data_IF_076304992431
#
_entry.id   IF_076304992431
#
_cell.length_a   1.000
_cell.length_b   1.000
_cell.length_c   1.000
_cell.angle_alpha   90.00
_cell.angle_beta   90.00
_cell.angle_gamma   90.00
#
_symmetry.space_group_name_H-M   'P 1'
#
loop_
_entity.id
_entity.type
_entity.pdbx_description
1 polymer ?
#
# COMPACT_ATOMS: atom_id res chain seq x y z
N UNK A 1 11.79 -81.89 5.01
CA UNK A 1 12.56 -81.34 5.91
C UNK A 1 12.08 -79.76 5.89
N UNK A 2 12.24 -79.01 6.44
CA UNK A 2 12.99 -78.36 7.60
C UNK A 2 14.00 -77.41 6.93
N UNK A 3 13.82 -76.04 7.32
CA UNK A 3 13.47 -75.54 8.46
C UNK A 3 13.57 -73.63 8.43
N UNK A 4 13.07 -73.03 9.08
CA UNK A 4 13.69 -71.92 9.79
C UNK A 4 14.74 -71.17 10.61
N UNK A 5 15.02 -70.33 10.51
CA UNK A 5 15.58 -69.36 11.23
C UNK A 5 16.93 -68.82 10.83
N UNK A 6 16.80 -67.29 11.45
CA UNK A 6 18.00 -66.89 11.34
C UNK A 6 18.44 -66.65 12.81
N UNK A 7 20.03 -65.81 13.59
CA UNK A 7 20.72 -64.84 12.87
C UNK A 7 21.80 -65.30 13.58
N UNK A 8 22.96 -64.57 13.84
CA UNK A 8 23.86 -63.67 14.67
C UNK A 8 24.88 -62.75 14.09
N UNK A 9 25.64 -61.67 15.04
CA UNK A 9 25.99 -61.02 15.01
C UNK A 9 27.72 -60.79 14.97
N UNK A 10 28.14 -59.49 14.61
CA UNK A 10 29.50 -58.93 15.73
C UNK A 10 30.68 -58.45 14.15
N UNK A 11 31.39 -57.42 14.08
CA UNK A 11 31.47 -56.23 15.20
C UNK A 11 31.76 -55.02 14.35
N UNK A 12 31.58 -53.97 15.02
CA UNK A 12 32.16 -52.34 14.69
C UNK A 12 33.79 -52.22 14.84
N UNK A 13 34.35 -51.37 14.35
CA UNK A 13 34.45 -50.24 15.04
C UNK A 13 34.34 -49.24 13.72
N UNK A 14 33.96 -47.71 14.57
CA UNK A 14 33.95 -46.55 15.18
C UNK A 14 34.95 -45.55 14.86
N UNK A 15 34.16 -44.56 14.46
CA UNK A 15 34.77 -42.79 14.39
C UNK A 15 34.98 -42.46 13.04
N UNK A 16 34.46 -41.50 12.99
CA UNK A 16 35.02 -40.05 12.45
C UNK A 16 33.37 -39.46 12.55
N UNK A 17 33.19 -38.94 13.79
CA UNK A 17 32.00 -38.15 13.80
C UNK A 17 32.03 -36.54 13.55
N UNK A 18 31.28 -36.13 12.18
CA UNK A 18 31.56 -34.68 11.95
C UNK A 18 30.03 -34.45 13.06
N UNK A 19 30.04 -33.49 13.67
CA UNK A 19 28.75 -32.68 14.29
C UNK A 19 28.05 -31.98 13.97
N UNK A 20 27.03 -32.86 13.42
CA UNK A 20 26.11 -32.24 13.03
C UNK A 20 24.98 -31.39 14.09
N UNK A 21 25.25 -29.63 13.73
CA UNK A 21 24.67 -28.97 14.24
C UNK A 21 23.08 -29.12 14.53
N UNK A 22 22.73 -29.70 15.34
CA UNK A 22 21.24 -29.89 15.36
C UNK A 22 20.83 -28.38 15.74
N UNK A 23 20.19 -27.67 14.91
CA UNK A 23 19.96 -26.29 14.89
C UNK A 23 18.38 -26.68 15.34
N UNK A 24 18.17 -26.59 17.08
CA UNK A 24 16.89 -26.06 17.15
C UNK A 24 16.46 -24.38 17.26
N UNK A 25 16.12 -24.56 15.64
CA UNK A 25 15.15 -23.61 15.69
C UNK A 25 13.89 -23.29 16.19
N UNK A 26 13.81 -22.27 17.13
CA UNK A 26 11.93 -22.55 17.83
C UNK A 26 11.12 -21.86 16.40
N UNK A 27 10.48 -23.09 16.32
CA UNK A 27 9.23 -22.84 14.92
C UNK A 27 8.31 -22.04 15.80
N UNK A 28 8.31 -20.64 15.37
CA UNK A 28 8.25 -19.72 15.38
C UNK A 28 6.72 -19.52 15.81
N UNK A 29 6.12 -19.38 17.04
CA UNK A 29 4.82 -18.85 17.61
C UNK A 29 4.47 -17.77 16.93
N UNK A 30 5.32 -16.93 15.98
CA UNK A 30 4.84 -15.44 15.31
C UNK A 30 4.04 -15.71 13.91
N UNK A 31 3.47 -16.90 12.99
CA UNK A 31 2.89 -17.37 11.97
C UNK A 31 1.48 -17.45 12.19
N UNK A 32 0.81 -17.20 13.36
CA UNK A 32 -0.30 -17.20 13.79
C UNK A 32 -1.25 -15.75 14.75
N UNK A 33 0.09 -14.93 15.02
CA UNK A 33 -0.89 -13.61 15.50
C UNK A 33 -0.43 -12.59 14.33
N UNK A 34 0.95 -12.83 13.16
CA UNK A 34 0.52 -12.26 11.87
C UNK A 34 -0.60 -12.87 11.08
N UNK A 35 -1.24 -13.49 11.23
CA UNK A 35 -2.73 -14.01 10.77
C UNK A 35 -4.00 -13.29 10.95
N UNK A 36 -3.91 -13.46 12.21
CA UNK A 36 -5.27 -12.62 12.48
C UNK A 36 -4.94 -10.85 12.50
N UNK A 37 -4.12 -10.35 12.82
CA UNK A 37 -3.95 -9.19 12.85
C UNK A 37 -4.39 -8.07 11.13
N UNK A 38 -3.91 -9.43 10.33
CA UNK A 38 -3.59 -9.18 8.60
C UNK A 38 -5.15 -9.37 7.95
N UNK A 39 -6.17 -10.16 8.70
CA UNK A 39 -7.41 -10.16 8.31
C UNK A 39 -8.31 -8.61 8.83
N UNK A 40 -7.88 -8.36 10.40
CA UNK A 40 -8.77 -7.35 10.92
C UNK A 40 -7.98 -5.84 10.00
N UNK A 41 -6.51 -5.82 9.67
CA UNK A 41 -6.31 -4.97 9.51
C UNK A 41 -6.69 -4.54 7.93
N UNK A 42 -7.21 -5.63 7.52
CA UNK A 42 -7.56 -5.95 5.52
C UNK A 42 -9.32 -5.24 5.33
N UNK A 43 -10.05 -5.22 6.91
CA UNK A 43 -11.13 -4.79 7.11
C UNK A 43 -11.46 -3.63 7.29
N UNK A 44 -10.31 -3.23 8.03
CA UNK A 44 -10.17 -1.56 7.79
C UNK A 44 -10.55 -0.74 6.62
N UNK A 45 -9.29 -1.57 6.05
CA UNK A 45 -9.06 -0.95 4.77
C UNK A 45 -10.12 -0.88 3.83
N UNK A 46 -10.92 -2.32 3.27
CA UNK A 46 -12.58 -2.31 2.98
C UNK A 46 -13.48 -1.06 3.68
N UNK A 47 -13.28 -1.59 4.84
CA UNK A 47 -14.72 -0.20 5.33
C UNK A 47 -14.31 0.83 5.47
N UNK A 48 -13.27 1.83 4.98
CA UNK A 48 -12.61 3.31 4.81
C UNK A 48 -12.86 3.45 3.52
N UNK A 49 -12.79 2.32 2.74
CA UNK A 49 -13.41 2.53 0.80
C UNK A 49 -14.69 2.30 0.77
N UNK A 50 -15.30 1.72 1.54
CA UNK A 50 -16.75 1.32 1.53
C UNK A 50 -18.05 2.26 1.07
N UNK A 51 -17.80 3.65 0.94
CA UNK A 51 -18.31 4.64 1.13
C UNK A 51 -17.79 5.27 -0.59
N UNK A 52 -16.19 5.02 -0.92
CA UNK A 52 -16.02 5.22 -1.87
C UNK A 52 -16.70 5.06 -3.36
N UNK A 53 -17.03 5.55 -4.04
CA UNK A 53 -17.99 4.95 -5.51
C UNK A 53 -17.04 4.90 -6.61
N UNK A 54 -16.38 4.00 -6.36
CA UNK A 54 -15.18 3.42 -7.76
C UNK A 54 -15.83 2.33 -8.47
N UNK A 55 -15.55 2.89 -10.05
CA UNK A 55 -15.86 1.31 -10.53
C UNK A 55 -14.22 0.93 -10.72
N UNK A 56 -14.67 -0.84 -11.46
CA UNK A 56 -13.74 -1.20 -11.25
C UNK A 56 -12.13 -1.10 -12.09
N UNK A 57 -11.94 -0.35 -13.16
CA UNK A 57 -11.08 0.10 -13.61
C UNK A 57 -10.65 1.06 -12.90
N UNK A 58 -11.14 2.30 -12.26
CA UNK A 58 -10.61 3.44 -11.70
C UNK A 58 -9.98 3.37 -10.30
N UNK A 59 -11.00 1.73 -9.49
CA UNK A 59 -10.23 0.89 -8.40
C UNK A 59 -9.03 0.92 -8.25
N UNK A 60 -8.32 0.57 -9.22
CA UNK A 60 -6.55 -0.06 -9.67
C UNK A 60 -6.13 1.05 -9.49
N UNK A 61 -6.21 2.20 -10.00
CA UNK A 61 -5.56 3.40 -10.22
C UNK A 61 -5.26 3.98 -8.71
N UNK A 62 -6.52 4.09 -7.99
CA UNK A 62 -6.61 4.75 -7.13
C UNK A 62 -5.63 3.97 -5.96
N UNK A 63 -5.97 2.45 -5.97
CA UNK A 63 -5.49 1.65 -5.05
C UNK A 63 -3.99 1.48 -5.33
N UNK A 64 -3.48 2.20 -6.28
CA UNK A 64 -1.83 2.41 -6.23
C UNK A 64 -1.59 3.76 -5.71
N UNK A 65 -2.39 4.57 -6.18
CA UNK A 65 -2.14 6.61 -5.48
C UNK A 65 -2.18 6.32 -3.77
N UNK A 66 -3.15 5.34 -3.55
CA UNK A 66 -2.76 5.22 -1.85
C UNK A 66 -2.17 4.25 -1.19
N UNK A 67 -1.74 3.20 -2.02
CA UNK A 67 -0.82 2.18 -1.66
C UNK A 67 0.52 2.10 -1.93
N UNK A 68 0.69 2.36 -3.52
CA UNK A 68 1.72 1.97 -4.06
C UNK A 68 1.72 0.34 -4.50
N UNK A 69 0.54 -0.05 -4.80
CA UNK A 69 0.44 -1.52 -4.76
C UNK A 69 -1.36 -1.18 -5.24
N UNK A 70 -1.10 -2.77 -6.53
CA UNK A 70 -2.79 -2.87 -7.38
C UNK A 70 -3.90 -3.54 -6.09
N UNK A 71 -4.90 -3.48 -6.65
CA UNK A 71 -6.18 -4.01 -6.25
C UNK A 71 -5.97 -5.27 -6.74
N UNK A 72 -6.02 -6.54 -5.67
CA UNK A 72 -6.64 -7.57 -6.10
C UNK A 72 -7.48 -8.44 -6.00
N UNK A 73 -8.45 -7.36 -4.59
CA UNK A 73 -9.57 -8.00 -4.33
C UNK A 73 -9.94 -9.46 -3.23
N UNK A 74 -8.88 -10.08 -2.92
CA UNK A 74 -8.67 -11.28 -2.20
C UNK A 74 -8.85 -10.79 -0.99
N UNK A 75 -9.38 -10.52 0.18
CA UNK A 75 -9.70 -10.27 1.47
C UNK A 75 -8.45 -11.76 2.00
N UNK A 76 -7.41 -11.43 3.34
CA UNK A 76 -6.53 -12.16 3.47
C UNK A 76 -6.95 -13.59 4.21
N UNK A 77 -7.05 -14.64 3.44
CA UNK A 77 -7.99 -15.68 3.99
C UNK A 77 -6.89 -16.97 4.14
N UNK A 78 -6.85 -17.83 5.02
CA UNK A 78 -5.92 -19.02 5.49
C UNK A 78 -5.37 -19.87 4.38
N UNK A 79 -5.92 -19.73 3.16
CA UNK A 79 -5.70 -20.35 1.62
C UNK A 79 -4.44 -18.96 0.86
N UNK A 80 -4.05 -18.03 1.23
CA UNK A 80 -3.52 -16.97 0.68
C UNK A 80 -2.23 -16.94 0.73
N UNK A 81 -1.51 -17.89 -0.03
CA UNK A 81 0.22 -18.30 0.48
C UNK A 81 0.95 -16.85 -0.74
N UNK A 82 2.33 -16.70 -0.04
CA UNK A 82 2.79 -16.11 -0.80
C UNK A 82 3.01 -14.84 -1.32
N UNK A 83 3.31 -14.22 -2.41
CA UNK A 83 3.18 -12.79 -2.70
C UNK A 83 1.63 -11.75 -2.42
N UNK A 84 0.92 -12.54 -2.70
CA UNK A 84 -0.36 -11.90 -2.23
C UNK A 84 -0.55 -11.77 -0.88
N UNK A 85 -0.53 -12.79 0.01
CA UNK A 85 -0.19 -12.16 1.46
C UNK A 85 0.43 -11.28 1.73
N UNK A 86 1.91 -11.18 1.01
CA UNK A 86 3.03 -10.22 1.50
C UNK A 86 2.48 -8.67 0.87
N UNK A 87 1.52 -8.36 -0.43
CA UNK A 87 0.61 -7.33 -0.74
C UNK A 87 -0.08 -6.84 0.45
N UNK A 88 -0.84 -7.68 0.70
CA UNK A 88 -1.87 -7.20 1.60
C UNK A 88 -1.31 -7.17 3.13
N UNK A 89 -0.36 -7.15 3.23
CA UNK A 89 0.37 -7.08 4.54
C UNK A 89 1.15 -5.56 4.28
N UNK A 90 1.30 -5.11 3.40
CA UNK A 90 1.95 -4.03 2.42
C UNK A 90 0.83 -2.69 2.56
N UNK A 91 -0.30 -3.23 1.99
CA UNK A 91 -1.68 -2.36 1.79
C UNK A 91 -2.08 -1.88 3.15
N UNK A 92 -1.89 -3.14 4.33
CA UNK A 92 -2.79 -2.74 5.72
C UNK A 92 -1.51 -1.70 6.14
N UNK A 93 -0.11 -2.02 6.28
CA UNK A 93 0.79 -0.96 6.74
C UNK A 93 1.01 -0.04 5.93
N UNK A 94 0.46 0.80 4.93
CA UNK A 94 0.51 2.17 4.50
C UNK A 94 -0.76 2.59 5.00
N UNK A 95 -2.23 1.71 4.80
CA UNK A 95 -3.35 2.25 5.23
C UNK A 95 -3.14 2.69 6.80
N UNK A 96 -2.66 1.77 8.07
CA UNK A 96 -2.30 2.43 9.65
C UNK A 96 -1.42 3.41 9.05
N UNK A 97 -0.49 3.28 8.79
CA UNK A 97 0.09 4.53 8.59
C UNK A 97 -0.48 5.44 8.19
N UNK A 98 -1.05 6.08 7.19
CA UNK A 98 -2.34 7.20 6.88
C UNK A 98 -3.02 6.92 7.79
N UNK A 99 -3.98 6.18 8.39
CA UNK A 99 -4.92 6.73 9.47
C UNK A 99 -4.05 7.04 10.88
N UNK A 100 -2.60 6.54 11.28
CA UNK A 100 -2.01 7.31 12.27
C UNK A 100 -1.55 8.82 11.92
N UNK A 101 -1.12 8.90 10.95
CA UNK A 101 -1.24 10.29 10.43
C UNK A 101 -2.30 11.10 10.48
N UNK A 102 -3.27 10.50 10.10
CA UNK A 102 -4.07 11.74 9.93
C UNK A 102 -4.83 11.99 11.24
N UNK A 103 -4.84 11.03 12.58
CA UNK A 103 -5.53 11.11 13.63
C UNK A 103 -4.09 12.41 14.47
N UNK A 104 -3.09 12.41 13.45
CA UNK A 104 -2.47 13.39 14.17
C UNK A 104 -2.69 14.86 13.54
N UNK A 105 -3.03 14.90 12.43
CA UNK A 105 -2.92 16.10 11.64
C UNK A 105 -4.52 16.29 12.23
N UNK A 106 -5.42 15.77 12.45
CA UNK A 106 -6.69 16.13 13.43
C UNK A 106 -7.04 15.70 14.19
N UNK A 107 -6.36 15.82 15.14
CA UNK A 107 -6.29 16.29 16.78
C UNK A 107 -7.22 15.04 17.58
N UNK A 108 -6.88 13.44 16.96
CA UNK A 108 -7.56 12.93 17.49
C UNK A 108 -8.55 11.80 17.38
N UNK A 109 -9.30 13.05 16.12
CA UNK A 109 -10.64 12.32 15.42
C UNK A 109 -10.65 11.02 14.52
N UNK A 110 -11.14 10.18 14.43
CA UNK A 110 -11.17 9.17 13.56
C UNK A 110 -12.10 9.22 12.65
N UNK A 111 -11.31 9.15 11.07
CA UNK A 111 -12.23 9.41 9.91
C UNK A 111 -13.37 8.79 9.23
N UNK A 112 -14.49 8.91 9.43
CA UNK A 112 -15.36 8.04 8.95
C UNK A 112 -15.47 7.51 7.72
N UNK A 113 -16.19 6.60 7.03
CA UNK A 113 -15.88 6.39 5.85
C UNK A 113 -16.73 7.42 4.64
N UNK A 114 -17.55 7.97 4.83
CA UNK A 114 -18.70 8.61 3.93
C UNK A 114 -17.81 10.20 4.42
N UNK A 115 -16.72 10.68 5.59
CA UNK A 115 -15.85 11.86 5.44
C UNK A 115 -14.92 11.78 4.17
N UNK A 116 -14.37 10.43 4.48
CA UNK A 116 -13.08 10.52 3.63
C UNK A 116 -13.93 10.52 2.31
N UNK A 117 -14.80 9.50 1.89
CA UNK A 117 -15.40 9.72 0.17
C UNK A 117 -15.67 11.70 -0.15
N UNK A 118 -16.36 12.26 0.71
CA UNK A 118 -16.77 13.62 0.67
C UNK A 118 -15.30 14.22 0.53
N UNK A 119 -14.27 14.09 1.53
CA UNK A 119 -13.22 14.43 1.06
C UNK A 119 -12.32 14.51 -0.70
N UNK A 120 -12.26 12.86 -0.72
CA UNK A 120 -11.93 12.81 -2.29
C UNK A 120 -12.75 13.62 -3.59
N UNK A 121 -14.50 13.23 -3.25
CA UNK A 121 -14.88 14.59 -4.21
C UNK A 121 -14.95 15.83 -3.78
N UNK A 122 -14.75 16.47 -3.23
CA UNK A 122 -13.99 17.75 -2.74
C UNK A 122 -13.18 18.28 -3.17
N UNK A 123 -12.17 17.12 -3.13
CA UNK A 123 -10.91 17.25 -3.40
C UNK A 123 -10.35 17.61 -5.44
N UNK A 124 -11.40 16.32 -5.70
CA UNK A 124 -11.88 16.01 -7.49
C UNK A 124 -11.87 17.06 -8.62
N UNK A 125 -13.24 17.85 -7.05
CA UNK A 125 -14.43 18.79 -7.76
C UNK A 125 -13.18 20.28 -7.83
N UNK A 126 -12.72 20.35 -6.64
CA UNK A 126 -11.30 21.50 -6.36
C UNK A 126 -10.84 21.73 -8.17
N UNK A 127 -9.73 20.47 -7.67
CA UNK A 127 -8.78 20.44 -8.53
C UNK A 127 -8.79 20.28 -10.18
N UNK A 128 -10.24 19.51 -10.64
CA UNK A 128 -10.70 18.91 -11.61
C UNK A 128 -9.62 17.99 -12.20
N UNK A 129 -9.56 17.20 -11.33
CA UNK A 129 -8.47 15.88 -11.49
C UNK A 129 -9.37 14.53 -11.49
N UNK A 130 -8.80 13.23 -11.81
CA UNK A 130 -9.40 11.79 -11.72
C UNK A 130 -9.74 11.53 -10.01
N UNK A 131 -10.22 10.28 -9.74
CA UNK A 131 -10.09 10.26 -8.17
C UNK A 131 -8.76 9.84 -7.57
N UNK A 132 -8.00 9.28 -8.60
CA UNK A 132 -6.66 8.34 -8.35
C UNK A 132 -6.09 9.73 -8.01
N UNK A 133 -5.83 10.99 -8.09
CA UNK A 133 -4.95 12.30 -8.26
C UNK A 133 -5.59 13.18 -7.10
N UNK A 134 -6.59 12.80 -6.29
CA UNK A 134 -7.56 12.87 -5.52
C UNK A 134 -6.85 12.38 -4.42
N UNK A 135 -6.92 11.37 -4.48
CA UNK A 135 -6.53 10.00 -3.05
C UNK A 135 -5.01 10.14 -3.73
N UNK A 136 -4.18 10.33 -4.00
CA UNK A 136 -2.71 11.29 -4.19
C UNK A 136 -2.61 12.35 -3.28
N UNK A 137 -3.27 12.91 -3.49
CA UNK A 137 -3.55 14.16 -2.56
C UNK A 137 -3.77 14.14 -0.86
N UNK A 138 -4.67 13.42 -0.95
CA UNK A 138 -5.22 13.10 0.53
C UNK A 138 -4.19 11.61 1.07
N UNK A 139 -3.66 10.81 0.87
CA UNK A 139 -2.81 10.03 1.28
C UNK A 139 -1.66 10.24 1.76
N UNK A 140 -1.30 11.96 0.77
CA UNK A 140 -0.05 12.22 0.89
C UNK A 140 0.11 13.29 2.38
N UNK A 141 -1.04 13.95 1.90
CA UNK A 141 -1.03 15.13 3.02
C UNK A 141 -2.87 14.90 3.90
N UNK A 142 -2.28 14.28 4.72
CA UNK A 142 -4.24 14.28 5.46
C UNK A 142 -4.96 14.91 6.29
N UNK A 143 -4.23 16.54 6.27
CA UNK A 143 -4.56 17.52 6.60
C UNK A 143 -5.81 18.03 5.76
N UNK A 144 -6.31 17.32 4.56
CA UNK A 144 -6.98 17.99 3.53
C UNK A 144 -8.06 17.15 3.89
N UNK A 145 -8.20 16.23 4.56
CA UNK A 145 -9.59 15.38 4.86
C UNK A 145 -11.10 16.90 5.84
N UNK A 146 -10.05 17.39 6.25
CA UNK A 146 -10.44 19.01 7.09
C UNK A 146 -10.80 19.88 6.16
N UNK A 147 -9.98 20.28 5.42
CA UNK A 147 -9.70 21.80 4.15
C UNK A 147 -11.14 21.75 4.15
N UNK A 148 -11.61 23.23 4.36
CA UNK A 148 -12.99 23.75 3.43
C UNK A 148 -12.75 23.80 1.67
N UNK A 149 -13.95 23.78 1.15
CA UNK A 149 -13.54 24.54 -0.13
C UNK A 149 -13.12 25.40 -1.09
N UNK A 150 -13.51 26.60 0.07
CA UNK A 150 -13.23 27.81 -0.16
C UNK A 150 -11.82 27.88 0.28
N UNK A 151 -10.79 27.78 1.35
CA UNK A 151 -9.84 27.42 1.56
C UNK A 151 -8.62 26.38 0.62
N UNK A 152 -9.46 25.45 0.59
CA UNK A 152 -8.71 24.90 -1.38
C UNK A 152 -8.56 25.48 -2.32
N UNK A 153 -9.37 26.14 -2.52
CA UNK A 153 -9.91 27.51 -3.66
C UNK A 153 -8.88 28.95 -3.24
N UNK A 154 -8.90 29.31 -1.97
CA UNK A 154 -7.84 30.27 -1.79
C UNK A 154 -6.56 29.83 -1.62
N UNK A 155 -5.67 28.73 -1.57
CA UNK A 155 -4.94 28.05 -1.93
C UNK A 155 -4.47 27.91 -3.27
N UNK A 156 -5.32 27.42 -4.04
CA UNK A 156 -4.91 27.16 -5.25
C UNK A 156 -4.74 28.81 -6.06
N UNK A 157 -5.80 29.61 -5.74
CA UNK A 157 -5.76 30.79 -5.99
C UNK A 157 -4.14 31.26 -5.98
N UNK A 158 -3.86 31.41 -4.47
CA UNK A 158 -2.41 31.86 -4.33
C UNK A 158 -1.54 30.74 -4.96
N UNK A 159 -0.89 29.64 -5.18
CA UNK A 159 -0.67 28.54 -6.04
C UNK A 159 -0.50 29.59 -7.38
N UNK A 160 -1.05 29.53 -7.83
CA UNK A 160 -1.69 30.17 -9.31
C UNK A 160 -0.76 31.77 -9.78
N UNK A 161 -0.67 31.92 -8.56
CA UNK A 161 0.24 33.32 -8.58
C UNK A 161 1.30 33.48 -8.40
N UNK A 162 1.95 32.27 -7.76
CA UNK A 162 3.38 31.52 -7.29
C UNK A 162 4.11 30.94 -8.37
N UNK A 163 3.46 30.30 -9.24
CA UNK A 163 3.13 29.13 -10.44
C UNK A 163 2.73 29.79 -11.68
N UNK A 164 3.08 30.73 -12.15
CA UNK A 164 2.39 31.53 -13.57
C UNK A 164 2.71 30.43 -14.67
N UNK A 165 1.81 30.29 -14.97
CA UNK A 165 1.94 28.96 -17.00
C UNK A 165 2.20 27.83 -15.96
N UNK A 166 2.05 26.97 -15.22
CA UNK A 166 2.50 25.72 -14.61
C UNK A 166 1.05 25.25 -14.64
N UNK A 167 0.70 23.72 -14.81
CA UNK A 167 -0.84 23.42 -14.41
C UNK A 167 -0.79 22.78 -12.95
N UNK A 168 -1.30 24.04 -12.44
CA UNK A 168 -1.24 23.71 -10.62
C UNK A 168 -1.93 22.69 -10.29
N UNK A 169 -2.92 22.29 -10.80
CA UNK A 169 -3.32 20.95 -10.79
C UNK A 169 -2.52 19.67 -10.66
N UNK A 170 -1.94 19.56 -11.78
CA UNK A 170 -0.60 18.53 -11.65
C UNK A 170 0.51 18.94 -10.85
N UNK A 171 1.34 20.08 -10.45
CA UNK A 171 1.87 20.28 -9.77
C UNK A 171 1.34 20.07 -7.98
N UNK A 172 -0.20 20.34 -7.82
CA UNK A 172 -0.63 20.11 -6.72
C UNK A 172 -0.55 17.86 -6.35
N UNK A 173 -1.28 17.57 -7.28
CA UNK A 173 -1.08 15.72 -7.49
C UNK A 173 0.95 15.43 -7.28
N UNK A 174 1.29 15.88 -7.88
CA UNK A 174 2.88 15.26 -7.73
C UNK A 174 3.30 16.06 -6.14
N UNK A 175 3.07 17.31 -5.67
CA UNK A 175 3.57 17.76 -4.82
C UNK A 175 2.68 16.25 -3.77
N UNK A 176 1.73 15.63 -4.31
CA UNK A 176 0.85 14.95 -3.26
C UNK A 176 0.16 15.83 -2.28
N UNK A 177 -0.40 17.03 -2.30
CA UNK A 177 -0.91 17.88 -1.83
C UNK A 177 -0.61 18.13 -0.72
N UNK A 178 1.08 18.57 -0.70
CA UNK A 178 1.99 19.19 0.76
C UNK A 178 1.57 20.91 0.08
N UNK A 179 1.24 21.65 -1.21
CA UNK A 179 1.09 22.62 -1.62
C UNK A 179 0.18 23.21 -0.57
N UNK A 180 -0.60 22.83 -0.68
CA UNK A 180 -2.14 22.71 0.16
C UNK A 180 -2.23 22.48 1.46
N UNK A 181 -0.99 22.01 2.18
CA UNK A 181 -1.39 21.92 3.54
C UNK A 181 -1.84 23.11 4.47
N UNK A 182 -0.94 23.99 4.12
CA UNK A 182 -1.63 25.26 5.06
C UNK A 182 -2.99 25.80 4.86
N UNK A 183 -3.79 25.23 3.58
CA UNK A 183 -5.85 25.39 3.44
C UNK A 183 -6.37 24.32 4.77
N UNK A 184 -5.48 23.77 5.13
CA UNK A 184 -5.92 22.25 5.78
C UNK A 184 -5.84 22.60 7.36
N UNK A 185 -5.14 23.59 8.00
CA UNK A 185 -4.18 23.80 9.28
C UNK A 185 -5.50 23.49 10.60
N UNK A 186 -5.67 22.58 10.71
CA UNK A 186 -6.06 22.20 12.58
C UNK A 186 -5.54 22.87 13.41
N UNK A 187 -6.45 23.69 14.14
CA UNK A 187 -5.91 24.22 14.96
C UNK A 187 -5.88 22.90 16.50
N UNK A 188 -5.05 22.68 16.76
CA UNK A 188 -5.45 21.38 17.88
C UNK A 188 -5.31 22.17 19.22
N UNK A 189 -6.61 22.17 20.42
CA UNK A 189 -6.51 22.57 21.47
C UNK A 189 -5.34 21.40 22.04
N UNK A 190 -4.14 21.67 22.99
CA UNK A 190 -2.96 21.07 23.11
C UNK A 190 -3.89 20.86 24.71
N UNK A 191 -4.08 19.18 24.42
CA UNK A 191 -4.36 18.66 25.89
C UNK A 191 -2.74 18.16 26.23
N UNK A 192 -1.74 18.45 26.54
CA UNK A 192 -0.60 18.31 27.50
C UNK A 192 -0.18 16.90 27.44
N UNK A 193 -0.33 16.04 26.13
CA UNK A 193 0.39 15.05 26.21
C UNK A 193 2.18 14.59 25.52
N UNK A 194 2.91 14.42 26.78
CA UNK A 194 4.39 14.18 26.43
C UNK A 194 4.47 12.71 25.83
N UNK A 195 4.27 12.94 24.59
CA UNK A 195 4.62 11.59 23.98
C UNK A 195 6.08 11.81 22.85
N UNK A 196 7.06 11.90 23.18
CA UNK A 196 8.19 11.51 22.56
C UNK A 196 8.15 11.10 21.18
N UNK A 197 8.36 11.42 19.85
CA UNK A 197 8.41 11.38 18.71
C UNK A 197 9.49 10.13 18.57
N UNK A 198 9.30 9.07 18.31
CA UNK A 198 9.90 7.94 17.77
C UNK A 198 10.14 8.07 15.82
N UNK A 199 11.42 8.79 15.52
CA UNK A 199 11.55 9.17 14.26
C UNK A 199 11.26 7.83 13.33
N UNK A 200 10.72 7.99 12.29
CA UNK A 200 10.66 7.36 11.31
C UNK A 200 11.78 6.32 10.73
N UNK A 201 12.20 5.25 10.52
CA UNK A 201 13.20 4.38 10.15
C UNK A 201 12.84 4.04 8.37
N UNK A 202 13.17 4.57 7.60
CA UNK A 202 13.03 4.11 6.38
C UNK A 202 13.48 2.74 6.19
N UNK A 203 12.94 1.45 5.83
CA UNK A 203 13.06 0.32 5.76
C UNK A 203 13.69 -0.25 4.68
N UNK A 204 14.94 -0.38 3.86
CA UNK A 204 15.50 -0.46 2.81
C UNK A 204 14.69 -1.39 1.93
N UNK A 205 13.53 -2.27 2.54
CA UNK A 205 13.39 -3.58 1.90
C UNK A 205 11.93 -3.23 0.69
N UNK A 206 11.33 -1.84 0.64
CA UNK A 206 10.42 -1.43 -0.02
C UNK A 206 10.68 -0.80 -1.57
N UNK A 207 12.10 -0.27 -1.74
CA UNK A 207 12.67 -0.41 -3.36
C UNK A 207 12.42 -1.66 -3.81
N UNK A 208 12.31 -2.70 -3.63
CA UNK A 208 12.22 -4.20 -4.87
C UNK A 208 11.13 -4.48 -5.32
N UNK A 209 9.89 -4.04 -5.11
CA UNK A 209 8.78 -4.35 -6.00
C UNK A 209 8.72 -3.32 -7.15
N UNK A 210 8.90 -1.87 -7.01
CA UNK A 210 9.09 -1.67 -8.25
C UNK A 210 10.37 -1.55 -8.82
N UNK A 211 10.98 -1.90 -9.19
CA UNK A 211 11.51 -2.49 -9.67
C UNK A 211 11.44 -4.19 -10.76
N UNK A 212 10.46 -4.56 -10.00
CA UNK A 212 9.49 -6.02 -10.82
C UNK A 212 8.27 -5.60 -11.47
N UNK A 213 7.44 -4.60 -11.09
CA UNK A 213 6.71 -3.55 -12.00
C UNK A 213 6.81 -2.61 -13.25
N UNK A 214 8.20 -2.54 -12.76
CA UNK A 214 8.86 -1.60 -14.47
C UNK A 214 9.46 -2.74 -15.05
N UNK A 215 9.50 -3.70 -14.43
CA UNK A 215 9.80 -5.15 -15.45
C UNK A 215 8.69 -5.44 -16.05
N UNK A 216 7.30 -5.61 -15.47
CA UNK A 216 6.37 -6.00 -16.01
C UNK A 216 5.67 -5.04 -16.88
N UNK A 217 5.83 -4.14 -16.25
CA UNK A 217 5.09 -2.87 -17.58
C UNK A 217 6.03 -2.97 -18.77
N UNK A 218 7.23 -2.95 -19.12
CA UNK A 218 7.79 -3.20 -20.16
C UNK A 218 7.46 -4.30 -20.62
N UNK A 219 7.28 -5.84 -20.55
CA UNK A 219 7.06 -7.37 -20.81
C UNK A 219 5.63 -7.12 -21.47
N UNK A 220 4.78 -6.15 -20.76
CA UNK A 220 3.57 -5.84 -21.23
C UNK A 220 3.86 -4.99 -22.36
N UNK A 221 3.65 -3.86 -22.21
CA UNK A 221 4.08 -3.10 -23.65
C UNK A 221 5.18 -3.97 -24.83
N UNK A 222 6.15 -4.95 -24.32
CA UNK A 222 6.91 -5.41 -25.31
C UNK A 222 6.02 -6.82 -26.13
N UNK A 223 5.12 -7.13 -25.45
CA UNK A 223 3.93 -8.06 -25.96
C UNK A 223 3.03 -7.36 -26.86
N UNK A 224 2.48 -6.38 -26.27
CA UNK A 224 1.56 -5.31 -27.08
C UNK A 224 2.19 -4.67 -28.27
N UNK A 225 3.48 -4.50 -28.55
CA UNK A 225 4.20 -4.00 -29.39
C UNK A 225 4.60 -4.93 -30.28
N UNK A 226 4.91 -6.13 -29.59
CA UNK A 226 5.27 -7.70 -30.78
C UNK A 226 3.76 -8.15 -31.61
N UNK A 227 2.54 -7.95 -30.94
CA UNK A 227 1.12 -8.26 -31.17
C UNK A 227 0.86 -7.22 -32.61
N UNK A 228 1.00 -6.07 -32.66
CA UNK A 228 0.67 -5.46 -33.20
C UNK A 228 1.81 -5.36 -34.40
N UNK A 229 2.79 -5.65 -34.26
CA UNK A 229 3.84 -5.82 -35.63
C UNK A 229 3.35 -7.20 -36.32
N UNK A 230 2.81 -8.31 -35.67
CA UNK A 230 2.75 -9.11 -36.47
C UNK A 230 1.26 -9.04 -36.90
N UNK A 231 0.15 -8.06 -36.57
CA UNK A 231 -0.73 -7.99 -37.58
C UNK A 231 -0.65 -7.09 -38.74
N UNK A 232 0.15 -5.36 -38.96
CA UNK A 232 0.15 -5.43 -39.45
C UNK A 232 1.22 -6.21 -40.62
N UNK A 233 2.16 -7.18 -39.98
CA UNK A 233 2.99 -8.12 -41.17
C UNK A 233 1.71 -9.16 -42.29
N UNK A 234 0.78 -9.17 -41.54
CA UNK A 234 -0.45 -10.03 -41.88
C UNK A 234 -1.06 -8.89 -43.28
N UNK A 235 -1.52 -8.02 -42.71
CA UNK A 235 -1.89 -6.63 -43.53
C UNK A 235 -1.59 -6.42 -44.89
N UNK A 236 -0.25 -6.36 -44.66
CA UNK A 236 0.82 -6.23 -46.37
C UNK A 236 0.64 -7.41 -47.23
N UNK A 237 -0.51 -7.22 -48.82
CA UNK A 237 -0.53 -8.10 -49.47
C UNK A 237 0.83 -8.46 -49.71
#
# INVERSE_FOLDING_TARGET
DHTMAQPVAHLVPSSAALPRRVSSRPRGRRSLAVRAGGVAAFEDVEQLWGAVHIDATTKERCWFAAYDAPFHGVPSGPYMGGRVADMNAHIAKRHRVFLERSRRELCGHEIAPQEFAEALERMRSVLGVGLDGAVKCVFGEPSLLAADKAELVRGLVTLRIEHEGEDIAELVVKSRGALLAGAAHVVCEAEDDDRASAADDDDPEDLRWISWYSKKTKEVETSARDHRSRYERRLRP
#
